data_IF_422148031328
#
_entry.id   IF_422148031328
#
_cell.length_a   1.000
_cell.length_b   1.000
_cell.length_c   1.000
_cell.angle_alpha   90.00
_cell.angle_beta   90.00
_cell.angle_gamma   90.00
#
_symmetry.space_group_name_H-M   'P 1'
#
loop_
_entity.id
_entity.type
_entity.pdbx_description
1 polymer ?
#
# COMPACT_ATOMS: atom_id res chain seq x y z
N UNK A 1 1.69 24.21 -89.04
CA UNK A 1 1.46 25.32 -87.82
C UNK A 1 2.90 23.85 -87.17
N UNK A 2 4.34 24.16 -87.23
CA UNK A 2 4.84 25.24 -86.41
C UNK A 2 4.39 25.23 -84.83
N UNK A 3 4.90 25.28 -83.16
CA UNK A 3 6.34 25.36 -82.95
C UNK A 3 6.92 23.99 -81.71
N UNK A 4 7.77 23.62 -82.29
CA UNK A 4 9.10 23.31 -82.01
C UNK A 4 9.43 24.62 -80.33
N UNK A 5 9.74 23.89 -79.22
CA UNK A 5 9.66 24.31 -78.12
C UNK A 5 11.33 23.85 -77.58
N UNK A 6 12.17 24.82 -77.54
CA UNK A 6 13.77 24.76 -77.32
C UNK A 6 14.22 24.75 -75.88
N UNK A 7 14.95 23.33 -75.57
CA UNK A 7 15.87 23.68 -74.71
C UNK A 7 16.73 24.58 -74.41
N UNK A 8 17.09 24.91 -73.61
CA UNK A 8 17.91 26.23 -73.07
C UNK A 8 18.81 25.78 -72.06
N UNK A 9 20.33 26.03 -72.29
CA UNK A 9 20.97 25.25 -71.07
C UNK A 9 21.57 26.67 -69.75
N UNK A 10 21.49 26.24 -68.91
CA UNK A 10 22.22 26.66 -67.94
C UNK A 10 22.95 26.78 -67.82
N UNK A 11 24.03 28.35 -67.59
CA UNK A 11 25.75 27.61 -67.40
C UNK A 11 25.94 28.43 -66.45
N UNK A 12 27.06 27.48 -65.80
CA UNK A 12 27.86 27.80 -64.48
C UNK A 12 28.23 28.87 -64.87
N UNK A 13 28.28 29.56 -63.25
CA UNK A 13 28.81 31.07 -62.90
C UNK A 13 29.18 30.99 -61.78
N UNK A 14 30.92 30.57 -61.49
CA UNK A 14 31.34 31.06 -60.33
C UNK A 14 31.54 32.44 -60.20
N UNK A 15 31.39 32.77 -58.73
CA UNK A 15 31.36 33.85 -57.95
C UNK A 15 31.75 33.71 -57.21
N UNK A 16 33.19 34.00 -56.36
CA UNK A 16 33.53 33.94 -54.92
C UNK A 16 33.40 35.35 -54.55
N UNK A 17 32.38 35.58 -53.39
CA UNK A 17 32.44 36.76 -52.28
C UNK A 17 32.78 36.01 -51.19
N UNK A 18 33.84 35.98 -51.03
CA UNK A 18 34.40 36.12 -49.21
C UNK A 18 33.99 37.33 -48.58
N UNK A 19 33.37 37.09 -47.06
CA UNK A 19 33.97 38.01 -46.56
C UNK A 19 31.78 38.62 -45.98
N UNK A 20 31.36 37.57 -44.72
CA UNK A 20 30.89 37.67 -43.49
C UNK A 20 30.42 36.96 -42.87
N UNK A 21 31.77 37.08 -41.98
CA UNK A 21 31.67 35.80 -40.88
C UNK A 21 31.96 36.40 -39.55
N UNK A 22 31.75 37.04 -39.28
CA UNK A 22 32.01 38.44 -38.29
C UNK A 22 30.26 39.19 -37.23
N UNK A 23 29.40 38.28 -37.90
CA UNK A 23 27.98 39.02 -37.35
C UNK A 23 27.44 37.91 -36.40
N UNK A 24 27.23 36.53 -36.53
CA UNK A 24 26.16 35.66 -35.81
C UNK A 24 26.85 34.75 -34.92
N UNK A 25 28.01 35.47 -33.91
CA UNK A 25 28.29 34.39 -33.16
C UNK A 25 28.06 35.75 -31.72
N UNK A 26 27.88 36.68 -31.47
CA UNK A 26 27.12 37.70 -30.54
C UNK A 26 25.45 37.87 -30.25
N UNK A 27 24.89 36.81 -30.97
CA UNK A 27 23.26 36.81 -30.36
C UNK A 27 23.18 35.23 -30.51
N UNK A 28 24.29 34.29 -29.26
CA UNK A 28 24.12 33.18 -28.83
C UNK A 28 24.79 33.27 -27.44
N UNK A 29 25.20 33.99 -27.55
CA UNK A 29 25.86 34.24 -25.97
C UNK A 29 24.40 34.81 -24.77
N UNK A 30 23.59 35.06 -25.43
CA UNK A 30 22.46 36.01 -24.51
C UNK A 30 21.26 35.20 -24.13
N UNK A 31 21.50 33.68 -24.39
CA UNK A 31 20.21 33.11 -23.61
C UNK A 31 21.05 31.90 -21.96
N UNK A 32 22.40 32.73 -21.49
CA UNK A 32 21.97 31.87 -19.53
C UNK A 32 21.14 32.15 -19.23
N UNK A 33 20.62 30.81 -19.64
CA UNK A 33 18.87 30.97 -18.97
C UNK A 33 18.98 30.80 -17.04
N UNK A 34 19.26 32.26 -16.53
CA UNK A 34 19.33 32.50 -15.43
C UNK A 34 18.53 31.08 -14.52
N UNK A 35 19.41 29.82 -14.07
CA UNK A 35 19.47 28.85 -13.30
C UNK A 35 18.84 29.15 -11.87
N UNK A 36 17.87 29.57 -11.62
CA UNK A 36 17.15 30.32 -10.44
C UNK A 36 17.41 29.19 -9.48
N UNK A 37 18.69 29.07 -8.83
CA UNK A 37 18.61 28.17 -7.56
C UNK A 37 17.80 28.31 -6.58
N UNK A 38 17.06 27.29 -6.49
CA UNK A 38 16.04 26.44 -5.67
C UNK A 38 16.78 26.80 -4.30
N UNK A 39 16.29 27.22 -3.57
CA UNK A 39 16.86 26.85 -1.74
C UNK A 39 16.07 26.59 -1.05
N UNK A 40 16.33 26.10 -0.40
CA UNK A 40 15.46 25.10 0.60
C UNK A 40 14.83 25.76 1.61
N UNK A 41 13.93 26.22 1.71
CA UNK A 41 13.25 27.22 3.18
C UNK A 41 11.83 26.49 3.52
N UNK A 42 11.38 27.51 4.81
CA UNK A 42 9.83 27.38 4.99
C UNK A 42 9.44 28.32 4.63
N UNK A 43 8.28 28.38 4.07
CA UNK A 43 7.36 29.60 3.73
C UNK A 43 6.10 29.22 5.00
N UNK A 44 5.93 30.49 5.76
CA UNK A 44 4.68 30.84 6.32
C UNK A 44 3.79 31.31 5.89
N UNK A 45 2.51 30.96 5.38
CA UNK A 45 1.38 31.81 4.47
C UNK A 45 0.20 32.98 6.04
N UNK A 46 -0.04 33.76 5.09
CA UNK A 46 -1.16 34.51 6.15
C UNK A 46 -1.97 33.55 7.06
N UNK A 47 -2.63 32.73 6.31
CA UNK A 47 -3.50 31.94 6.20
C UNK A 47 -2.89 31.03 7.28
N UNK A 48 -1.88 30.73 7.78
CA UNK A 48 -1.27 29.54 8.56
C UNK A 48 -0.81 28.73 8.67
N UNK A 49 -0.55 28.64 6.81
CA UNK A 49 -0.17 27.47 6.15
C UNK A 49 1.21 27.13 6.39
N UNK A 50 1.56 26.21 6.23
CA UNK A 50 3.32 26.19 6.47
C UNK A 50 3.79 24.83 5.46
N UNK A 51 4.74 25.24 4.49
CA UNK A 51 5.32 24.78 3.63
C UNK A 51 6.77 24.38 3.53
N UNK A 52 6.89 23.41 3.59
CA UNK A 52 8.61 23.47 3.85
C UNK A 52 9.54 22.28 2.62
N UNK A 53 10.42 23.13 2.08
CA UNK A 53 10.70 22.66 0.29
C UNK A 53 11.23 23.42 -0.07
N UNK A 54 11.90 23.26 -1.57
CA UNK A 54 12.90 24.05 -2.36
C UNK A 54 12.12 25.22 -2.51
N UNK A 55 12.46 26.35 -2.39
CA UNK A 55 11.75 27.78 -2.60
C UNK A 55 12.23 28.36 -3.80
N UNK A 56 11.70 28.41 -4.75
CA UNK A 56 12.30 29.91 -6.09
C UNK A 56 11.23 30.83 -6.03
N UNK A 57 11.44 32.01 -5.72
CA UNK A 57 11.15 33.32 -5.89
C UNK A 57 11.25 33.91 -7.41
N UNK A 58 10.32 33.80 -7.99
CA UNK A 58 9.59 34.06 -9.41
C UNK A 58 8.48 35.82 -9.35
N UNK A 59 9.53 36.85 -9.12
CA UNK A 59 8.48 38.03 -9.30
C UNK A 59 7.67 37.89 -8.44
N UNK A 60 6.29 38.33 -8.24
CA UNK A 60 4.94 38.29 -7.62
C UNK A 60 4.58 36.93 -7.02
N UNK A 61 5.10 35.70 -7.59
CA UNK A 61 5.10 34.04 -7.04
C UNK A 61 6.00 32.86 -6.61
N UNK A 62 5.70 32.55 -5.13
CA UNK A 62 7.21 32.00 -4.67
C UNK A 62 6.12 30.23 -5.09
N UNK A 63 7.25 29.35 -5.66
CA UNK A 63 7.21 28.11 -5.72
C UNK A 63 7.86 27.11 -5.11
N UNK A 64 7.49 26.14 -4.58
CA UNK A 64 7.76 25.56 -2.98
C UNK A 64 7.67 24.07 -3.75
N UNK A 65 9.22 23.33 -3.91
CA UNK A 65 8.88 22.08 -4.54
C UNK A 65 9.02 21.12 -2.99
N UNK A 66 7.94 20.51 -2.94
CA UNK A 66 8.28 19.37 -1.85
C UNK A 66 7.79 17.72 -2.55
N UNK A 67 9.14 17.14 -2.49
CA UNK A 67 8.98 15.70 -3.27
C UNK A 67 8.44 15.66 -4.22
N UNK A 68 8.90 16.75 -5.16
CA UNK A 68 8.60 16.99 -6.38
C UNK A 68 7.12 17.61 -6.81
N UNK A 69 6.41 18.05 -6.51
CA UNK A 69 5.27 18.25 -6.24
C UNK A 69 5.78 20.29 -6.03
N UNK A 70 5.50 20.94 -7.45
CA UNK A 70 5.47 22.36 -7.27
C UNK A 70 4.22 23.31 -6.50
N UNK A 71 4.33 24.06 -5.08
CA UNK A 71 3.31 24.59 -5.46
C UNK A 71 3.37 26.59 -5.34
N UNK A 72 2.64 27.06 -6.10
CA UNK A 72 2.65 28.07 -6.38
C UNK A 72 1.65 29.11 -5.24
N UNK A 73 2.80 30.36 -4.58
CA UNK A 73 1.84 30.89 -3.78
C UNK A 73 2.19 32.41 -4.37
N UNK A 74 1.05 33.39 -4.22
CA UNK A 74 1.53 34.47 -4.19
C UNK A 74 2.26 35.22 -3.45
N UNK A 75 3.20 36.12 -3.52
CA UNK A 75 4.01 36.74 -2.43
C UNK A 75 2.88 37.69 -1.62
N UNK A 76 1.50 37.92 -1.60
CA UNK A 76 1.25 39.00 -0.80
C UNK A 76 0.33 37.97 0.17
N UNK A 77 0.31 36.40 -0.10
CA UNK A 77 -0.15 35.96 0.56
C UNK A 77 1.01 35.19 1.84
N UNK A 78 2.10 35.32 1.80
CA UNK A 78 3.23 34.94 2.62
C UNK A 78 3.67 35.88 4.17
N UNK A 79 3.38 35.39 4.68
CA UNK A 79 4.13 36.36 6.41
C UNK A 79 5.59 35.90 6.14
N UNK A 80 6.29 34.85 5.97
CA UNK A 80 7.27 34.64 5.93
C UNK A 80 8.18 33.32 5.70
N UNK A 81 9.12 33.73 5.07
CA UNK A 81 10.35 32.64 4.43
C UNK A 81 11.21 32.99 5.38
N UNK A 82 11.31 31.84 5.68
CA UNK A 82 12.70 31.10 6.58
C UNK A 82 14.34 30.02 5.72
N UNK A 83 14.92 30.60 5.05
CA UNK A 83 15.49 30.10 4.22
C UNK A 83 16.62 28.89 5.28
N UNK A 84 16.60 27.85 5.08
CA UNK A 84 17.67 26.68 5.42
C UNK A 84 19.02 26.95 5.14
N UNK A 85 19.63 27.68 5.93
CA UNK A 85 20.95 27.82 5.17
C UNK A 85 22.21 27.24 5.91
N UNK A 86 22.76 26.88 5.46
CA UNK A 86 23.89 25.52 5.76
C UNK A 86 23.40 24.33 5.88
N UNK A 87 24.98 23.46 5.94
CA UNK A 87 24.55 21.87 5.64
C UNK A 87 23.32 21.52 6.69
N UNK A 88 22.73 20.26 6.86
CA UNK A 88 21.83 19.30 7.52
C UNK A 88 22.38 19.11 8.66
N UNK A 89 24.02 18.95 9.00
CA UNK A 89 24.83 18.69 10.19
C UNK A 89 24.51 20.36 10.91
N UNK A 90 24.75 21.31 10.46
CA UNK A 90 24.83 22.78 10.83
C UNK A 90 23.25 23.02 11.60
N UNK A 91 22.62 22.44 10.26
CA UNK A 91 20.74 22.49 11.05
C UNK A 91 20.90 21.76 12.46
N UNK A 92 20.81 20.78 12.41
CA UNK A 92 20.89 19.49 13.58
C UNK A 92 21.68 20.47 14.59
N UNK A 93 22.57 20.96 14.61
CA UNK A 93 23.60 21.71 15.55
C UNK A 93 22.58 22.76 16.19
N UNK A 94 22.74 23.41 15.00
CA UNK A 94 21.93 24.62 16.00
C UNK A 94 20.73 24.54 16.70
N UNK A 95 20.11 23.79 16.01
CA UNK A 95 18.62 23.14 16.67
C UNK A 95 18.90 22.48 18.39
N UNK A 96 19.97 21.41 17.97
CA UNK A 96 20.09 21.16 19.16
C UNK A 96 20.87 21.89 20.45
N UNK A 97 21.36 23.01 20.15
CA UNK A 97 21.98 23.96 20.88
C UNK A 97 20.45 25.00 21.52
N UNK A 98 19.69 25.33 20.53
CA UNK A 98 18.50 25.53 21.49
C UNK A 98 17.71 24.91 22.87
N UNK A 99 18.39 23.29 22.67
CA UNK A 99 17.09 22.24 23.68
C UNK A 99 18.00 22.79 24.98
N UNK A 100 16.94 22.55 26.09
CA UNK A 100 17.79 22.89 26.93
C UNK A 100 18.07 21.25 27.42
N UNK A 101 19.16 21.62 28.33
CA UNK A 101 19.63 20.02 28.77
C UNK A 101 18.87 18.95 29.26
N UNK A 102 17.67 18.86 29.62
CA UNK A 102 17.00 17.81 30.26
C UNK A 102 15.87 17.74 29.53
N UNK A 103 15.44 18.53 28.11
CA UNK A 103 14.19 18.24 27.44
C UNK A 103 14.48 17.22 26.38
N UNK A 104 13.54 16.27 26.99
CA UNK A 104 13.66 14.63 26.62
C UNK A 104 12.49 14.95 25.61
N UNK A 105 11.51 16.17 25.03
CA UNK A 105 10.42 15.83 24.11
C UNK A 105 11.45 16.71 22.82
N UNK A 106 12.00 17.64 23.20
CA UNK A 106 12.80 18.46 21.96
C UNK A 106 13.83 17.54 21.43
N UNK A 107 14.44 16.60 21.95
CA UNK A 107 15.34 15.37 21.65
C UNK A 107 14.79 14.60 20.53
N UNK A 108 13.74 14.15 21.27
CA UNK A 108 12.82 13.09 20.54
C UNK A 108 12.66 13.74 19.23
N UNK A 109 11.73 14.92 19.28
CA UNK A 109 11.50 15.55 18.15
C UNK A 109 12.52 16.38 17.17
N UNK A 110 13.87 16.29 17.30
CA UNK A 110 14.98 16.54 16.93
C UNK A 110 15.64 15.03 16.25
N UNK A 111 15.41 14.31 16.84
CA UNK A 111 16.15 13.12 16.52
C UNK A 111 15.24 12.29 15.16
N UNK A 112 13.95 12.82 15.19
CA UNK A 112 12.35 12.39 14.40
C UNK A 112 12.78 13.15 12.88
N UNK A 113 13.13 14.52 13.20
CA UNK A 113 13.87 15.06 12.18
C UNK A 113 15.19 14.72 11.64
N UNK A 114 15.99 14.22 11.92
CA UNK A 114 16.88 13.73 11.92
C UNK A 114 17.14 12.38 10.77
N UNK A 115 16.14 12.05 11.14
CA UNK A 115 15.85 10.47 10.53
C UNK A 115 15.12 10.76 9.55
N UNK A 116 13.94 11.56 9.14
CA UNK A 116 13.26 12.49 7.80
C UNK A 116 14.47 12.71 7.17
N UNK A 117 15.01 13.38 7.36
CA UNK A 117 16.66 13.47 6.49
C UNK A 117 17.75 12.51 6.13
N UNK A 118 17.71 11.37 6.83
CA UNK A 118 18.33 10.32 6.57
C UNK A 118 19.50 9.98 7.50
N UNK A 119 19.64 11.18 8.35
CA UNK A 119 20.57 11.29 9.21
C UNK A 119 20.26 10.13 10.12
N UNK A 120 20.84 8.81 9.99
CA UNK A 120 19.79 7.85 11.00
C UNK A 120 21.29 7.77 11.77
N UNK A 121 22.49 8.73 12.17
CA UNK A 121 23.01 8.36 13.50
C UNK A 121 23.16 9.22 14.36
N UNK A 122 23.08 10.52 13.34
CA UNK A 122 22.52 11.54 14.50
C UNK A 122 21.26 11.60 14.98
N UNK A 123 20.46 10.47 14.35
CA UNK A 123 18.71 10.67 15.19
C UNK A 123 18.84 8.76 16.26
N UNK A 124 19.93 8.09 16.32
CA UNK A 124 19.82 7.35 16.89
C UNK A 124 20.71 8.22 18.08
N UNK A 125 21.51 8.97 18.18
CA UNK A 125 22.34 9.46 19.41
C UNK A 125 21.50 10.64 20.14
N UNK A 126 20.73 11.31 19.55
CA UNK A 126 19.54 12.21 20.12
C UNK A 126 18.51 11.12 20.68
N UNK A 127 18.27 9.99 20.69
CA UNK A 127 16.98 9.02 21.10
C UNK A 127 17.82 8.67 22.04
N UNK A 128 18.98 8.13 22.23
CA UNK A 128 20.11 7.52 23.26
C UNK A 128 19.79 9.15 24.73
N UNK A 129 20.47 10.28 24.28
CA UNK A 129 20.60 11.30 25.26
C UNK A 129 19.10 11.47 25.64
N UNK A 130 17.93 11.52 24.83
CA UNK A 130 16.76 11.07 25.57
C UNK A 130 16.46 10.38 26.22
N UNK A 131 16.95 8.86 26.08
CA UNK A 131 16.39 7.94 27.22
C UNK A 131 17.37 7.91 28.02
N UNK A 132 18.90 8.29 28.38
CA UNK A 132 19.59 8.65 28.96
C UNK A 132 18.96 9.63 30.18
N UNK A 133 18.31 10.72 29.72
CA UNK A 133 17.65 11.68 30.45
C UNK A 133 16.34 11.03 31.28
N UNK A 134 15.48 10.34 30.40
CA UNK A 134 13.93 9.52 30.61
C UNK A 134 14.05 8.26 30.36
N UNK A 135 15.09 7.24 31.23
CA UNK A 135 14.84 5.97 30.76
C UNK A 135 13.34 4.98 30.34
N UNK A 136 12.70 5.64 31.11
CA UNK A 136 11.10 5.41 31.19
C UNK A 136 10.19 5.80 29.79
N UNK A 137 10.72 7.07 29.14
CA UNK A 137 9.74 7.48 28.15
C UNK A 137 9.74 6.92 26.60
N UNK A 138 8.50 6.49 26.55
CA UNK A 138 8.06 5.85 25.53
C UNK A 138 8.41 6.20 24.32
N UNK A 139 8.48 6.98 23.99
CA UNK A 139 8.67 8.15 22.73
C UNK A 139 10.31 8.05 22.29
N UNK A 140 10.85 7.76 23.26
CA UNK A 140 12.97 7.68 23.29
C UNK A 140 12.84 6.40 22.54
N UNK A 141 12.49 5.25 24.02
CA UNK A 141 12.59 4.18 23.38
C UNK A 141 11.69 3.61 22.20
N UNK A 142 10.88 4.13 21.50
CA UNK A 142 9.94 3.84 19.93
C UNK A 142 11.07 4.28 18.88
N UNK A 143 11.80 5.49 19.02
CA UNK A 143 12.58 5.81 17.97
C UNK A 143 13.83 5.41 18.09
N UNK A 144 14.74 5.37 19.26
CA UNK A 144 15.90 4.60 19.18
C UNK A 144 15.24 2.88 18.59
N UNK A 145 14.45 2.14 18.77
CA UNK A 145 14.37 0.79 18.07
C UNK A 145 14.06 1.41 16.87
N UNK A 146 13.38 2.28 16.31
CA UNK A 146 12.88 2.50 14.51
C UNK A 146 14.13 3.15 14.34
N UNK A 147 15.04 3.68 14.59
CA UNK A 147 16.32 4.03 13.61
C UNK A 147 17.16 2.87 13.44
N UNK A 148 17.25 1.88 14.95
CA UNK A 148 18.16 0.50 14.61
C UNK A 148 17.54 0.19 13.80
N UNK A 149 16.48 -0.49 13.04
CA UNK A 149 16.09 -1.62 12.72
C UNK A 149 15.98 -0.70 10.87
N UNK A 150 15.62 0.89 10.75
CA UNK A 150 16.11 1.52 9.66
C UNK A 150 17.74 1.14 9.16
N UNK A 151 18.74 1.16 10.45
CA UNK A 151 19.77 1.23 9.92
C UNK A 151 20.37 -0.07 9.35
N UNK A 152 19.81 -1.58 10.11
CA UNK A 152 19.91 -2.88 10.06
C UNK A 152 19.45 -3.03 8.29
N UNK A 153 18.45 -2.86 7.91
CA UNK A 153 17.87 -2.63 6.83
C UNK A 153 18.59 -1.89 5.62
N UNK A 154 19.20 -0.49 6.15
CA UNK A 154 20.25 -0.42 4.77
C UNK A 154 21.31 -1.28 4.98
N UNK A 155 21.62 -1.55 6.14
CA UNK A 155 23.70 -2.45 6.18
C UNK A 155 23.20 -3.12 5.24
N UNK A 156 21.53 -4.37 5.19
CA UNK A 156 21.24 -5.26 4.35
C UNK A 156 21.34 -4.95 2.76
N UNK A 157 20.67 -3.88 2.35
CA UNK A 157 20.81 -2.96 1.47
C UNK A 157 22.07 -2.80 0.30
N UNK A 158 23.29 -2.60 1.28
CA UNK A 158 24.65 -2.09 0.84
C UNK A 158 24.93 -3.62 0.78
N UNK A 159 24.87 -4.44 1.19
CA UNK A 159 25.72 -5.94 1.20
C UNK A 159 25.03 -6.35 0.28
N UNK A 160 23.79 -6.03 -0.61
CA UNK A 160 23.56 -7.21 -2.05
C UNK A 160 24.75 -6.92 -2.78
N UNK A 161 25.01 -7.91 -3.58
CA UNK A 161 25.75 -7.74 -4.61
C UNK A 161 25.44 -6.65 -5.34
N UNK A 162 25.70 -5.60 -6.20
CA UNK A 162 25.64 -4.43 -7.04
C UNK A 162 26.15 -6.07 -8.51
N UNK A 163 25.68 -6.70 -8.87
CA UNK A 163 25.97 -7.30 -10.08
C UNK A 163 26.62 -6.61 -11.21
N UNK A 164 27.01 -6.31 -11.51
CA UNK A 164 27.89 -6.50 -13.13
C UNK A 164 26.60 -6.74 -14.02
N UNK A 165 27.29 -5.51 -14.74
CA UNK A 165 27.03 -5.55 -16.23
C UNK A 165 27.25 -6.94 -17.20
N UNK A 166 26.47 -7.67 -17.74
CA UNK A 166 26.82 -8.76 -18.03
C UNK A 166 28.00 -8.63 -19.54
N UNK A 167 29.22 -8.94 -19.61
CA UNK A 167 30.07 -9.09 -20.36
C UNK A 167 29.44 -10.26 -21.19
N UNK A 168 29.29 -10.11 -22.77
CA UNK A 168 29.38 -11.42 -23.38
C UNK A 168 30.52 -12.26 -23.48
N UNK A 169 30.17 -13.65 -23.25
CA UNK A 169 30.89 -14.46 -23.59
C UNK A 169 33.05 -14.75 -23.77
N UNK A 170 33.35 -16.23 -23.00
CA UNK A 170 33.97 -16.89 -23.83
C UNK A 170 34.63 -18.01 -22.75
N UNK A 171 34.18 -19.12 -23.31
CA UNK A 171 34.94 -20.77 -22.77
C UNK A 171 36.06 -20.55 -22.10
N UNK A 172 36.65 -21.34 -21.33
CA UNK A 172 37.37 -22.06 -21.10
C UNK A 172 37.64 -22.61 -19.36
N UNK A 173 37.81 -24.26 -19.44
CA UNK A 173 37.56 -24.63 -18.21
C UNK A 173 39.16 -24.25 -17.27
N UNK A 174 38.96 -24.84 -15.79
CA UNK A 174 39.62 -25.39 -14.80
C UNK A 174 38.85 -25.45 -13.54
N UNK A 175 39.21 -26.69 -13.37
CA UNK A 175 38.94 -27.46 -12.04
C UNK A 175 39.50 -26.74 -10.38
N UNK A 176 39.04 -26.76 -9.62
CA UNK A 176 39.04 -26.61 -8.45
C UNK A 176 37.86 -27.13 -7.31
N UNK A 177 37.90 -27.85 -5.98
CA UNK A 177 37.59 -28.80 -5.59
C UNK A 177 36.24 -28.00 -4.59
N UNK A 178 35.37 -28.81 -4.02
CA UNK A 178 34.27 -28.70 -3.00
C UNK A 178 34.69 -28.90 -1.52
N UNK A 179 34.55 -27.67 -1.07
CA UNK A 179 34.24 -27.74 0.69
C UNK A 179 32.70 -27.54 0.62
N UNK A 180 31.97 -28.60 1.03
CA UNK A 180 30.92 -28.35 1.44
C UNK A 180 30.38 -28.69 2.58
N UNK A 181 29.99 -27.29 3.16
CA UNK A 181 29.12 -26.72 4.44
C UNK A 181 27.87 -26.85 4.65
N UNK A 182 26.99 -28.07 4.56
CA UNK A 182 25.41 -27.99 4.69
C UNK A 182 25.35 -27.26 6.12
N UNK A 183 24.59 -25.97 6.59
CA UNK A 183 24.11 -25.69 8.02
C UNK A 183 22.98 -26.30 7.99
N UNK A 184 23.78 -27.54 9.06
CA UNK A 184 22.07 -28.16 9.97
C UNK A 184 21.30 -27.06 10.36
N UNK A 185 19.96 -27.63 10.70
CA UNK A 185 18.89 -26.66 10.74
C UNK A 185 18.37 -27.40 12.51
N UNK A 186 18.87 -27.27 13.63
CA UNK A 186 18.39 -27.35 14.92
C UNK A 186 17.77 -26.82 15.37
N UNK A 187 16.29 -27.56 15.47
CA UNK A 187 15.44 -26.71 16.19
C UNK A 187 15.07 -26.02 17.22
N UNK A 188 14.95 -24.71 16.95
CA UNK A 188 14.58 -23.80 18.27
C UNK A 188 13.70 -24.22 19.52
N UNK A 189 14.42 -24.64 20.61
CA UNK A 189 13.51 -24.40 21.81
C UNK A 189 12.36 -23.20 22.37
N UNK A 190 11.40 -23.27 22.22
CA UNK A 190 10.41 -22.27 22.69
C UNK A 190 10.96 -21.38 24.08
N UNK A 191 11.34 -20.15 23.76
CA UNK A 191 11.75 -19.56 24.89
C UNK A 191 10.06 -18.50 24.96
N UNK A 192 9.82 -18.86 26.40
CA UNK A 192 8.09 -18.15 26.93
C UNK A 192 8.38 -16.47 27.02
N UNK A 193 9.25 -15.91 26.92
CA UNK A 193 8.98 -14.59 26.83
C UNK A 193 8.11 -13.98 26.16
N UNK A 194 7.30 -13.10 26.28
CA UNK A 194 5.91 -12.17 25.78
C UNK A 194 6.15 -11.84 24.51
N UNK A 195 6.26 -12.52 23.32
CA UNK A 195 6.84 -12.49 22.00
C UNK A 195 5.86 -11.08 21.84
N UNK A 196 7.54 -10.12 21.62
CA UNK A 196 6.78 -8.88 20.59
C UNK A 196 5.48 -9.16 19.45
N UNK A 197 4.75 -8.00 19.73
CA UNK A 197 3.68 -8.10 18.58
C UNK A 197 4.13 -8.37 17.07
N UNK A 198 3.69 -9.58 16.43
CA UNK A 198 3.79 -9.83 15.45
C UNK A 198 3.21 -9.30 14.70
N UNK A 199 3.78 -8.28 13.83
CA UNK A 199 3.74 -7.95 12.33
C UNK A 199 3.29 -8.53 11.42
N UNK A 200 2.53 -8.09 10.49
CA UNK A 200 2.77 -8.24 8.95
C UNK A 200 3.96 -7.99 8.70
N UNK A 201 4.51 -8.29 7.52
CA UNK A 201 6.13 -8.22 6.75
C UNK A 201 5.54 -7.27 5.67
N UNK A 202 6.76 -6.26 5.57
CA UNK A 202 6.39 -5.79 4.26
C UNK A 202 6.10 -6.78 2.90
N UNK A 203 6.09 -7.25 2.79
CA UNK A 203 5.75 -8.35 1.46
C UNK A 203 4.39 -8.82 1.98
N UNK A 204 3.90 -8.83 2.87
CA UNK A 204 2.37 -9.26 2.84
C UNK A 204 1.52 -7.99 3.04
N UNK A 205 1.73 -6.69 3.56
CA UNK A 205 1.37 -5.37 3.13
C UNK A 205 1.29 -5.07 1.61
N UNK A 206 2.39 -5.57 0.95
CA UNK A 206 2.41 -5.05 -0.58
C UNK A 206 1.44 -6.47 -1.01
N UNK A 207 0.83 -7.76 -0.96
CA UNK A 207 0.12 -8.62 -0.98
C UNK A 207 -1.23 -8.06 -1.47
N UNK A 208 -1.51 -7.29 0.41
CA UNK A 208 -3.03 -6.75 0.67
C UNK A 208 -3.07 -5.35 -0.36
N UNK A 209 -2.44 -4.44 -0.24
CA UNK A 209 -2.44 -3.42 -1.54
C UNK A 209 -2.16 -4.17 -2.82
N UNK A 210 -1.57 -5.42 -3.33
CA UNK A 210 -1.93 -5.32 -4.98
C UNK A 210 -3.39 -6.28 -5.11
N UNK A 211 -4.03 -6.76 -3.83
CA UNK A 211 -4.79 -7.40 -3.99
C UNK A 211 -6.14 -6.30 -4.19
N UNK A 212 -6.05 -5.35 -2.56
CA UNK A 212 -7.24 -4.25 -2.71
C UNK A 212 -7.21 -3.23 -3.86
N UNK A 213 -6.41 -3.26 -4.75
CA UNK A 213 -6.40 -2.00 -5.82
C UNK A 213 -7.59 -2.33 -6.45
N UNK A 214 -8.59 -1.48 -6.83
CA UNK A 214 -9.60 -1.21 -7.49
C UNK A 214 -9.80 -0.23 -8.79
N UNK A 215 -10.37 -0.82 -10.17
CA UNK A 215 -10.04 0.11 -11.09
C UNK A 215 -10.87 1.95 -10.55
N UNK A 216 -9.96 3.11 -10.71
CA UNK A 216 -10.86 4.79 -10.27
C UNK A 216 -9.44 4.80 -9.19
N UNK A 217 -9.11 3.52 -8.60
CA UNK A 217 -8.28 4.00 -7.38
C UNK A 217 -7.49 4.97 -7.72
N UNK A 218 -6.55 6.20 -6.95
CA UNK A 218 -5.44 6.76 -7.16
C UNK A 218 -4.16 6.50 -6.67
N UNK A 219 -3.74 5.38 -6.72
CA UNK A 219 -2.27 5.46 -6.37
C UNK A 219 -1.13 5.03 -7.19
N UNK A 220 -0.36 5.53 -6.68
CA UNK A 220 1.34 5.32 -7.18
C UNK A 220 1.38 3.81 -7.25
N UNK A 221 1.56 3.02 -8.06
CA UNK A 221 2.33 1.74 -8.94
C UNK A 221 3.14 1.97 -9.82
N UNK A 222 4.66 1.28 -9.08
CA UNK A 222 5.80 0.92 -10.41
C UNK A 222 5.87 -0.57 -10.39
N UNK A 223 5.83 -0.57 -11.78
CA UNK A 223 5.61 -1.07 -12.69
C UNK A 223 7.12 -1.45 -13.80
N UNK A 224 8.12 -2.85 -13.37
CA UNK A 224 9.25 -2.73 -13.44
C UNK A 224 8.87 -2.84 -15.15
N UNK A 225 9.97 -1.98 -16.02
CA UNK A 225 9.79 -2.14 -17.46
C UNK A 225 9.69 -3.27 -18.33
N UNK A 226 10.46 -3.88 -18.12
CA UNK A 226 10.69 -5.34 -18.63
C UNK A 226 9.73 -6.22 -18.25
N UNK A 227 8.84 -6.11 -16.62
CA UNK A 227 7.48 -6.92 -17.07
C UNK A 227 6.45 -6.44 -17.69
N UNK A 228 6.84 -4.61 -17.88
CA UNK A 228 5.31 -4.01 -18.83
C UNK A 228 5.52 -4.48 -20.41
N UNK A 229 6.96 -5.03 -21.00
CA UNK A 229 7.22 -5.20 -22.37
C UNK A 229 6.67 -7.10 -22.43
N UNK A 230 7.23 -7.59 -21.54
CA UNK A 230 6.81 -9.26 -21.39
C UNK A 230 5.37 -9.64 -21.04
N UNK A 231 4.79 -8.78 -20.69
CA UNK A 231 3.35 -9.15 -20.51
C UNK A 231 2.95 -8.23 -21.92
N UNK A 232 2.97 -7.36 -22.36
CA UNK A 232 2.39 -6.88 -23.95
C UNK A 232 2.57 -7.86 -24.73
N UNK A 233 3.61 -8.37 -24.86
CA UNK A 233 4.27 -9.88 -25.41
C UNK A 233 3.52 -10.72 -25.35
N UNK A 234 3.01 -11.46 -24.00
CA UNK A 234 2.41 -12.43 -23.73
C UNK A 234 0.88 -11.83 -24.22
N UNK A 235 0.38 -11.09 -23.93
CA UNK A 235 -0.94 -11.02 -24.56
C UNK A 235 -1.36 -10.55 -25.89
N UNK A 236 -0.09 -10.40 -26.47
CA UNK A 236 -0.59 -10.26 -28.09
C UNK A 236 -0.66 -8.46 -28.15
N UNK A 237 -0.03 -7.74 -27.52
CA UNK A 237 -0.51 -6.19 -27.69
C UNK A 237 0.88 -5.63 -27.93
N UNK A 238 0.87 -4.31 -29.05
CA UNK A 238 1.78 -3.49 -29.14
C UNK A 238 2.29 -3.05 -27.57
N UNK A 239 3.45 -2.52 -27.37
CA UNK A 239 4.42 -2.46 -25.77
C UNK A 239 3.37 -0.94 -25.78
N UNK A 240 3.37 0.22 -26.95
CA UNK A 240 2.55 1.56 -27.18
C UNK A 240 1.51 1.35 -26.84
N UNK A 241 0.69 0.48 -27.11
CA UNK A 241 -1.14 -0.01 -26.44
C UNK A 241 -1.02 0.07 -25.06
N UNK A 242 -0.33 -1.17 -24.59
CA UNK A 242 -0.07 -1.28 -22.82
C UNK A 242 -0.10 -0.41 -22.40
N UNK A 243 1.16 0.48 -23.19
CA UNK A 243 1.94 1.71 -22.33
C UNK A 243 0.62 2.84 -22.04
N UNK A 244 -0.44 2.93 -22.47
CA UNK A 244 -1.40 4.45 -22.93
C UNK A 244 -1.96 4.02 -21.78
N UNK A 245 -2.39 2.80 -21.23
CA UNK A 245 -3.73 2.42 -20.39
C UNK A 245 -2.48 3.71 -18.99
N UNK A 246 -3.71 3.62 -17.93
CA UNK A 246 -2.71 4.55 -16.61
C UNK A 246 -2.38 3.36 -15.83
N UNK A 247 -1.22 3.90 -14.95
CA UNK A 247 -0.60 2.74 -14.40
C UNK A 247 -1.47 1.86 -13.55
N UNK A 248 -2.52 2.13 -12.81
CA UNK A 248 -3.29 1.48 -12.03
C UNK A 248 -4.16 0.49 -13.16
N UNK A 249 -4.36 0.83 -14.13
CA UNK A 249 -4.94 0.01 -15.76
C UNK A 249 -3.83 -1.01 -15.62
N UNK A 250 -2.56 -0.97 -16.47
CA UNK A 250 -1.41 -1.51 -16.25
C UNK A 250 -1.41 -2.84 -15.34
N UNK A 251 -1.63 -2.14 -13.93
CA UNK A 251 -1.21 -2.59 -12.67
C UNK A 251 -2.15 -4.33 -12.59
N UNK A 252 -3.92 -3.61 -12.81
CA UNK A 252 -4.67 -4.34 -12.53
C UNK A 252 -4.33 -5.48 -13.65
N UNK A 253 -4.69 -5.15 -15.10
CA UNK A 253 -4.00 -6.18 -16.39
C UNK A 253 -3.12 -7.31 -15.97
N UNK A 254 -1.90 -7.29 -15.47
CA UNK A 254 -0.84 -7.85 -14.99
C UNK A 254 -1.54 -8.55 -13.85
N UNK A 255 -2.26 -7.91 -12.52
CA UNK A 255 -2.42 -9.10 -11.35
C UNK A 255 -3.46 -9.72 -11.80
N UNK A 256 -4.13 -9.18 -12.74
CA UNK A 256 -5.55 -10.29 -13.62
C UNK A 256 -4.81 -11.73 -14.37
N UNK A 257 -4.00 -10.78 -15.26
CA UNK A 257 -3.64 -11.86 -16.86
C UNK A 257 -2.17 -12.46 -16.66
N UNK A 258 -1.13 -11.55 -15.71
CA UNK A 258 -0.18 -12.31 -15.82
C UNK A 258 0.71 -13.16 -15.06
N UNK A 259 1.71 -14.02 -14.93
CA UNK A 259 2.10 -15.23 -14.18
C UNK A 259 2.65 -14.41 -12.83
N UNK A 260 3.02 -15.47 -11.93
CA UNK A 260 3.02 -14.60 -10.61
C UNK A 260 4.20 -13.83 -10.46
N UNK A 261 5.34 -14.56 -11.48
CA UNK A 261 6.84 -13.87 -11.79
C UNK A 261 6.28 -12.18 -11.97
N UNK A 262 5.44 -12.10 -12.89
CA UNK A 262 4.80 -10.77 -13.49
C UNK A 262 4.18 -9.77 -12.46
N UNK A 263 3.42 -10.43 -11.63
CA UNK A 263 2.81 -10.15 -10.06
C UNK A 263 3.50 -9.75 -8.93
N UNK A 264 4.30 -10.16 -8.61
CA UNK A 264 5.37 -10.33 -7.73
C UNK A 264 6.15 -8.85 -7.35
N UNK A 265 6.33 -8.89 -9.02
CA UNK A 265 7.11 -7.46 -9.07
C UNK A 265 6.40 -5.99 -9.00
N UNK A 266 5.25 -5.74 -9.04
CA UNK A 266 4.27 -4.51 -9.15
C UNK A 266 4.68 -4.08 -7.75
N UNK A 267 5.00 -3.07 -7.38
CA UNK A 267 4.76 -2.60 -6.16
C UNK A 267 3.87 -1.14 -6.05
N UNK A 268 3.41 -1.80 -4.84
CA UNK A 268 1.96 -0.27 -4.98
C UNK A 268 2.72 0.16 -3.88
N UNK A 269 2.68 1.89 -4.05
CA UNK A 269 3.61 2.83 -3.31
C UNK A 269 2.75 3.59 -2.35
N UNK A 270 1.47 3.80 -2.93
CA UNK A 270 0.46 4.44 -1.82
C UNK A 270 -0.55 3.45 -1.98
N UNK A 271 -1.35 3.51 -0.83
CA UNK A 271 -2.29 2.87 0.08
C UNK A 271 -3.84 2.97 -1.13
N UNK A 272 -4.11 1.83 -1.46
CA UNK A 272 -5.64 1.57 -1.87
C UNK A 272 -6.85 2.24 -1.21
N UNK A 273 -7.87 2.49 -2.10
CA UNK A 273 -8.60 3.82 -1.17
C UNK A 273 -9.41 2.63 -0.10
N UNK A 274 -9.83 1.35 -0.38
CA UNK A 274 -10.06 0.55 0.14
C UNK A 274 -9.14 0.31 2.20
N UNK A 275 -8.03 0.73 1.77
CA UNK A 275 -7.14 0.91 2.94
C UNK A 275 -6.68 2.24 3.60
N UNK A 276 -7.03 3.14 2.87
CA UNK A 276 -7.00 4.58 3.49
C UNK A 276 -8.23 4.93 3.97
N UNK A 277 -9.65 4.54 3.50
CA UNK A 277 -10.44 4.03 4.39
C UNK A 277 -10.45 3.82 5.71
N UNK A 278 -10.08 2.49 5.43
CA UNK A 278 -10.09 1.62 7.00
C UNK A 278 -9.19 2.22 7.87
N UNK A 279 -7.89 2.95 7.26
CA UNK A 279 -7.13 3.83 8.12
C UNK A 279 -7.46 4.99 9.11
N UNK A 280 -8.86 5.53 8.56
CA UNK A 280 -9.60 6.32 9.07
C UNK A 280 -10.58 5.49 10.23
N UNK A 281 -11.04 4.38 10.24
CA UNK A 281 -11.48 3.41 10.71
C UNK A 281 -10.95 3.24 11.83
N UNK A 282 -9.94 2.57 11.83
CA UNK A 282 -8.95 1.71 12.51
C UNK A 282 -8.80 2.73 14.21
N UNK A 283 -8.51 3.68 14.32
CA UNK A 283 -8.51 4.39 15.87
C UNK A 283 -9.82 4.08 16.47
N UNK A 284 -11.40 4.81 16.02
CA UNK A 284 -12.41 3.90 16.54
C UNK A 284 -12.45 2.39 17.05
N UNK A 285 -12.13 1.45 15.90
CA UNK A 285 -12.13 0.15 16.25
C UNK A 285 -11.08 -0.04 17.37
N UNK A 286 -9.24 0.20 17.03
CA UNK A 286 -8.65 0.18 18.35
C UNK A 286 -9.40 0.54 19.81
N UNK A 287 -9.83 2.06 20.17
CA UNK A 287 -10.49 2.34 21.14
C UNK A 287 -11.62 1.62 21.98
N UNK A 288 -12.18 1.06 20.51
CA UNK A 288 -13.38 0.57 20.97
C UNK A 288 -13.41 -1.05 21.58
N UNK A 289 -12.38 -1.48 20.67
CA UNK A 289 -12.66 -3.11 20.85
C UNK A 289 -10.86 -3.75 20.98
N UNK A 290 -9.71 -2.71 20.71
CA UNK A 290 -8.70 -3.48 21.02
C UNK A 290 -8.18 -3.19 22.45
N UNK A 291 -9.29 -2.88 23.45
CA UNK A 291 -8.96 -2.49 24.31
C UNK A 291 -8.16 -3.21 25.51
N UNK A 292 -7.53 -3.49 26.85
CA UNK A 292 -6.82 -4.67 27.37
C UNK A 292 -7.37 -5.55 27.82
N UNK A 293 -8.52 -5.21 27.89
CA UNK A 293 -9.79 -6.04 28.57
C UNK A 293 -10.56 -7.10 28.16
N UNK A 294 -10.49 -6.34 26.37
CA UNK A 294 -11.62 -6.86 25.38
C UNK A 294 -10.43 -7.69 24.23
N UNK A 295 -9.88 -7.35 23.27
CA UNK A 295 -9.44 -7.54 22.09
C UNK A 295 -7.65 -6.93 22.18
N UNK A 296 -6.72 -6.45 22.99
CA UNK A 296 -5.98 -5.71 22.71
C UNK A 296 -4.50 -7.02 23.29
N UNK A 297 -3.59 -6.49 23.27
CA UNK A 297 -2.70 -7.30 22.71
C UNK A 297 -2.32 -8.60 24.45
N UNK A 298 -3.51 -7.75 25.65
CA UNK A 298 -3.45 -8.50 26.73
C UNK A 298 -4.71 -9.18 26.80
N UNK A 299 -5.50 -9.44 25.71
CA UNK A 299 -6.64 -10.11 25.80
C UNK A 299 -7.11 -11.24 26.69
N UNK A 300 -7.57 -10.90 27.38
CA UNK A 300 -9.00 -11.98 27.76
C UNK A 300 -10.34 -12.09 27.08
N UNK A 301 -10.50 -11.26 26.28
CA UNK A 301 -11.53 -11.37 24.97
C UNK A 301 -11.99 -12.44 24.56
N UNK A 302 -11.73 -13.74 24.75
CA UNK A 302 -11.88 -14.45 23.70
C UNK A 302 -10.33 -15.00 22.47
N UNK A 303 -10.69 -14.96 21.59
CA UNK A 303 -9.37 -15.38 20.33
C UNK A 303 -9.32 -14.82 19.65
N UNK A 304 -9.73 -13.38 19.29
CA UNK A 304 -9.48 -12.54 19.02
C UNK A 304 -8.63 -11.42 19.79
N UNK A 305 -7.56 -11.20 18.72
CA UNK A 305 -6.65 -10.45 19.57
C UNK A 305 -5.86 -9.27 18.25
N UNK A 306 -5.84 -8.14 18.39
CA UNK A 306 -6.26 -6.42 17.83
C UNK A 306 -4.97 -5.91 18.83
N UNK A 307 -3.84 -5.51 17.38
CA UNK A 307 -2.47 -4.45 17.87
C UNK A 307 -3.07 -3.14 18.24
N UNK A 308 -3.00 -2.22 19.19
CA UNK A 308 -3.33 -1.10 19.78
C UNK A 308 -2.56 0.12 19.00
N UNK A 309 -1.46 -0.27 18.72
CA UNK A 309 -0.45 0.82 17.89
C UNK A 309 -1.18 1.81 16.99
N UNK A 310 -1.03 3.00 16.93
CA UNK A 310 -1.92 3.33 15.30
C UNK A 310 -0.83 3.80 14.39
N UNK A 311 -0.28 2.33 13.85
CA UNK A 311 0.99 3.00 12.82
C UNK A 311 0.67 1.55 11.50
N UNK A 312 1.34 2.36 10.76
CA UNK A 312 0.86 1.49 9.50
C UNK A 312 1.19 0.11 9.46
N UNK A 313 2.27 -0.94 10.45
CA UNK A 313 2.39 -2.35 10.28
C UNK A 313 0.57 -2.57 11.29
N UNK A 314 0.98 -1.77 12.19
CA UNK A 314 -0.27 -2.41 13.11
C UNK A 314 -1.64 -2.36 12.23
N UNK A 315 -1.71 -1.09 11.42
CA UNK A 315 -2.86 -1.34 10.72
C UNK A 315 -3.15 -2.11 9.79
N UNK A 316 -2.26 -2.00 8.91
CA UNK A 316 -2.66 -3.59 7.96
C UNK A 316 -2.66 -5.05 8.48
N UNK A 317 -1.85 -5.18 9.41
CA UNK A 317 -2.15 -6.36 10.42
C UNK A 317 -3.20 -6.61 10.71
N UNK A 318 -4.10 -5.21 11.59
CA UNK A 318 -5.73 -5.16 12.17
C UNK A 318 -6.46 -5.72 10.85
N UNK A 319 -6.25 -5.12 9.69
CA UNK A 319 -7.16 -4.95 8.44
C UNK A 319 -6.89 -6.58 8.12
N UNK A 320 -6.14 -6.94 7.97
CA UNK A 320 -5.80 -8.63 7.91
C UNK A 320 -6.47 -9.64 8.93
N UNK A 321 -6.29 -9.18 10.05
CA UNK A 321 -6.88 -10.30 11.09
C UNK A 321 -8.12 -10.25 11.01
N UNK A 322 -8.92 -8.85 10.84
CA UNK A 322 -10.21 -8.19 10.66
C UNK A 322 -11.32 -9.40 9.76
N UNK A 323 -10.80 -9.01 8.32
CA UNK A 323 -10.90 -9.77 7.04
C UNK A 323 -10.97 -11.16 7.22
N UNK A 324 -10.34 -11.92 7.91
CA UNK A 324 -9.54 -12.88 8.13
C UNK A 324 -10.50 -13.88 9.21
N UNK A 325 -11.05 -13.16 10.00
CA UNK A 325 -11.58 -13.59 10.78
C UNK A 325 -13.24 -13.70 11.13
N UNK A 326 -13.61 -15.13 11.49
CA UNK A 326 -15.13 -15.89 11.21
C UNK A 326 -15.52 -16.63 12.64
N UNK A 327 -16.63 -16.42 12.79
CA UNK A 327 -16.95 -17.27 14.33
C UNK A 327 -18.40 -17.77 13.56
N UNK A 328 -18.61 -19.28 14.43
CA UNK A 328 -19.73 -19.30 14.15
C UNK A 328 -21.49 -18.56 15.39
N UNK A 329 -22.16 -18.00 14.89
CA UNK A 329 -23.38 -17.22 15.14
C UNK A 329 -24.32 -18.14 14.89
N UNK A 330 -25.11 -17.58 16.06
CA UNK A 330 -26.69 -18.40 16.22
C UNK A 330 -26.69 -19.48 17.28
N UNK A 331 -27.62 -19.37 17.96
CA UNK A 331 -27.90 -20.38 19.08
C UNK A 331 -28.63 -22.27 18.85
N UNK A 332 -27.36 -22.70 19.19
CA UNK A 332 -27.37 -24.36 19.06
C UNK A 332 -29.07 -24.76 19.75
N UNK A 333 -29.57 -23.65 20.11
CA UNK A 333 -30.85 -24.97 20.63
C UNK A 333 -32.20 -24.23 19.09
N UNK A 334 -31.96 -23.40 17.82
CA UNK A 334 -32.30 -23.16 17.18
C UNK A 334 -32.59 -24.68 16.27
N UNK A 335 -32.38 -25.66 16.42
CA UNK A 335 -32.29 -27.20 15.77
C UNK A 335 -33.39 -27.32 14.43
N UNK A 336 -33.77 -26.02 14.06
CA UNK A 336 -34.76 -25.74 12.76
C UNK A 336 -33.93 -27.28 11.35
N UNK A 337 -34.94 -27.66 10.67
CA UNK A 337 -34.24 -28.57 9.76
C UNK A 337 -32.91 -28.01 8.69
N UNK A 338 -32.87 -26.85 8.62
CA UNK A 338 -31.91 -26.07 8.75
C UNK A 338 -30.95 -24.74 8.94
N UNK A 339 -31.49 -25.06 10.64
CA UNK A 339 -31.23 -23.77 11.29
C UNK A 339 -29.89 -24.53 11.99
N UNK A 340 -28.54 -24.29 11.68
CA UNK A 340 -27.28 -24.79 12.04
C UNK A 340 -26.68 -23.31 12.48
N UNK A 341 -25.97 -23.39 13.86
CA UNK A 341 -25.00 -22.26 13.61
C UNK A 341 -23.80 -21.89 12.15
N UNK A 342 -24.13 -20.76 12.22
CA UNK A 342 -23.88 -20.29 10.55
C UNK A 342 -22.67 -19.93 11.01
N UNK A 343 -21.70 -19.68 10.20
CA UNK A 343 -20.37 -19.14 9.69
C UNK A 343 -20.37 -18.07 9.47
N UNK A 344 -20.26 -16.68 10.29
CA UNK A 344 -20.04 -15.36 9.32
C UNK A 344 -18.72 -14.74 10.53
N UNK A 345 -18.73 -13.89 8.99
CA UNK A 345 -16.93 -12.85 9.03
C UNK A 345 -17.31 -11.52 9.46
N UNK A 346 -16.03 -11.39 10.47
CA UNK A 346 -15.42 -10.26 11.17
C UNK A 346 -15.81 -9.03 10.12
N UNK A 347 -15.24 -8.93 8.91
CA UNK A 347 -15.75 -8.23 7.42
C UNK A 347 -16.67 -8.92 6.92
N UNK A 348 -17.83 -9.07 6.60
CA UNK A 348 -18.46 -9.60 5.45
C UNK A 348 -18.75 -8.26 4.03
N UNK A 349 -17.86 -8.73 3.09
CA UNK A 349 -18.18 -7.92 1.91
C UNK A 349 -19.39 -7.34 0.74
N UNK A 350 -19.60 -6.40 1.08
CA UNK A 350 -21.31 -6.32 0.56
C UNK A 350 -22.55 -6.77 1.43
N UNK A 351 -22.17 -6.31 2.51
CA UNK A 351 -23.58 -7.25 3.71
C UNK A 351 -22.92 -6.65 5.19
N UNK A 352 -22.45 -5.50 4.98
CA UNK A 352 -21.39 -4.84 6.00
C UNK A 352 -22.66 -4.69 7.50
N UNK A 353 -24.06 -4.34 7.13
CA UNK A 353 -25.05 -3.99 8.14
C UNK A 353 -24.88 -5.57 8.55
N UNK A 354 -24.77 -6.62 8.54
CA UNK A 354 -24.77 -7.82 9.10
C UNK A 354 -23.52 -8.31 9.35
N UNK A 355 -22.95 -7.62 8.77
CA UNK A 355 -21.32 -8.32 9.27
C UNK A 355 -20.77 -8.04 10.89
N UNK A 356 -20.26 -9.19 11.54
CA UNK A 356 -19.74 -9.50 12.50
C UNK A 356 -19.56 -8.25 13.41
N UNK A 357 -18.11 -7.07 13.02
CA UNK A 357 -17.80 -5.89 13.19
C UNK A 357 -19.10 -5.06 13.40
N UNK A 358 -19.84 -4.89 12.57
CA UNK A 358 -20.91 -3.71 12.67
C UNK A 358 -21.94 -4.53 13.86
N UNK A 359 -22.22 -5.82 13.59
CA UNK A 359 -23.51 -6.18 14.77
C UNK A 359 -22.85 -6.07 16.36
N UNK A 360 -21.60 -6.82 16.25
CA UNK A 360 -20.77 -6.49 18.05
C UNK A 360 -20.60 -4.96 17.85
N UNK A 361 -20.36 -4.21 17.34
CA UNK A 361 -20.46 -2.87 17.85
C UNK A 361 -22.04 -1.95 18.44
N UNK A 362 -22.95 -2.86 17.72
CA UNK A 362 -23.92 -2.07 18.58
C UNK A 362 -24.22 -2.77 19.76
N UNK A 363 -25.03 -1.99 20.87
CA UNK A 363 -25.16 -1.91 22.06
C UNK A 363 -26.48 -3.78 21.69
N UNK A 364 -26.49 -4.68 22.81
CA UNK A 364 -26.91 -5.98 23.00
C UNK A 364 -28.25 -6.07 22.77
N UNK A 365 -29.00 -5.01 23.23
CA UNK A 365 -30.93 -4.89 22.79
C UNK A 365 -30.82 -4.40 21.33
N UNK A 366 -30.02 -4.27 20.80
CA UNK A 366 -30.18 -3.55 19.02
C UNK A 366 -29.71 -4.38 18.11
N UNK A 367 -28.52 -5.10 18.55
CA UNK A 367 -27.67 -5.87 17.93
C UNK A 367 -28.42 -7.20 17.16
N UNK A 368 -28.36 -7.38 16.36
CA UNK A 368 -29.11 -8.64 15.77
C UNK A 368 -27.98 -10.02 16.25
N UNK A 369 -26.90 -10.07 15.63
CA UNK A 369 -25.61 -10.74 16.18
C UNK A 369 -25.44 -10.16 17.58
N UNK A 370 -25.45 -10.84 18.74
CA UNK A 370 -25.04 -9.95 19.70
C UNK A 370 -23.59 -9.93 19.95
N UNK A 371 -22.79 -9.51 20.44
CA UNK A 371 -21.48 -9.64 21.41
C UNK A 371 -21.34 -10.34 22.30
N UNK A 372 -20.34 -11.48 21.71
CA UNK A 372 -20.24 -12.23 23.31
C UNK A 372 -20.28 -11.56 24.46
N UNK A 373 -20.67 -12.43 25.93
CA UNK A 373 -20.38 -11.90 27.43
C UNK A 373 -19.08 -11.57 27.29
N UNK A 374 -18.24 -10.66 27.69
CA UNK A 374 -17.24 -10.08 28.71
C UNK A 374 -17.04 -10.91 29.52
N UNK A 375 -16.28 -12.13 30.04
CA UNK A 375 -16.05 -13.00 30.69
C UNK A 375 -15.11 -11.82 32.38
N UNK A 376 -14.59 -11.05 31.76
CA UNK A 376 -13.83 -10.15 32.74
C UNK A 376 -13.64 -8.94 32.42
N UNK A 377 -13.68 -8.42 33.28
CA UNK A 377 -14.35 -6.27 32.85
C UNK A 377 -15.21 -6.33 32.75
N UNK A 378 -15.44 -4.86 32.55
CA UNK A 378 -17.13 -4.30 32.32
C UNK A 378 -17.71 -4.70 31.33
N UNK A 379 -19.46 -4.72 31.79
CA UNK A 379 -19.92 -5.33 30.52
C UNK A 379 -19.76 -4.78 29.17
N UNK A 380 -19.66 -4.95 28.15
CA UNK A 380 -19.84 -4.43 26.94
C UNK A 380 -21.17 -3.35 26.57
N UNK A 381 -21.06 -2.20 26.16
CA UNK A 381 -21.69 -1.52 25.62
C UNK A 381 -22.36 -1.01 24.44
N UNK A 382 -21.08 -1.64 23.44
CA UNK A 382 -21.66 -0.91 22.22
C UNK A 382 -20.88 0.16 21.77
N UNK A 383 -20.20 0.37 20.87
CA UNK A 383 -19.27 1.27 20.23
C UNK A 383 -20.03 2.48 19.52
N UNK A 384 -21.30 1.94 19.12
CA UNK A 384 -22.14 2.60 18.32
C UNK A 384 -23.68 2.94 19.15
N UNK A 385 -24.38 3.66 18.98
CA UNK A 385 -25.66 4.11 19.94
C UNK A 385 -26.36 2.79 19.51
N UNK A 386 -26.95 3.24 17.89
CA UNK A 386 -27.32 2.27 17.22
C UNK A 386 -26.61 2.24 15.47
N UNK A 387 -27.86 1.70 14.46
CA UNK A 387 -27.12 1.60 13.17
C UNK A 387 -28.13 3.01 12.20
N UNK A 388 -28.79 3.83 12.97
CA UNK A 388 -28.19 5.27 12.79
C UNK A 388 -26.89 5.87 13.02
N UNK A 389 -26.28 5.48 13.70
CA UNK A 389 -24.87 5.78 14.01
C UNK A 389 -24.24 6.31 12.81
N UNK A 390 -23.66 7.83 12.30
CA UNK A 390 -22.73 7.82 11.51
C UNK A 390 -21.61 7.15 11.02
N UNK A 391 -21.03 6.41 12.60
CA UNK A 391 -20.51 5.88 12.90
C UNK A 391 -20.50 4.78 12.34
N UNK A 392 -21.58 3.79 12.36
CA UNK A 392 -22.37 2.76 11.75
C UNK A 392 -21.91 2.44 10.51
N UNK A 393 -22.63 3.72 9.95
CA UNK A 393 -23.23 3.75 8.48
C UNK A 393 -21.78 3.90 7.68
N UNK A 394 -20.82 4.34 8.25
CA UNK A 394 -19.80 4.61 7.47
C UNK A 394 -18.57 3.51 7.74
N UNK A 395 -18.55 2.67 8.64
CA UNK A 395 -18.65 1.35 8.62
C UNK A 395 -18.86 0.16 7.70
N UNK A 396 -20.20 0.24 7.86
CA UNK A 396 -21.07 -0.62 6.50
C UNK A 396 -21.09 0.24 5.36
N UNK A 397 -20.66 1.11 4.98
CA UNK A 397 -20.47 1.73 3.53
C UNK A 397 -19.08 1.58 3.00
N UNK A 398 -18.06 1.40 4.03
CA UNK A 398 -16.80 0.99 3.43
C UNK A 398 -16.42 -0.48 3.52
N UNK A 399 -17.07 -1.22 4.35
CA UNK A 399 -17.46 -2.67 3.80
C UNK A 399 -18.24 -3.09 2.82
N UNK A 400 -19.33 -2.05 2.17
CA UNK A 400 -19.92 -2.57 0.85
C UNK A 400 -19.55 -2.12 -0.17
N UNK A 401 -18.55 -0.85 0.19
CA UNK A 401 -18.34 0.23 -1.27
C UNK A 401 -17.05 0.18 -1.49
N UNK A 402 -16.18 0.72 -0.05
CA UNK A 402 -14.93 0.92 0.17
C UNK A 402 -14.29 -0.54 0.06
N UNK A 403 -14.45 -2.12 0.06
CA UNK A 403 -13.96 -3.14 -0.49
C UNK A 403 -14.35 -3.61 -1.87
N UNK A 404 -12.93 -4.78 -2.21
CA UNK A 404 -13.15 -5.39 -3.48
C UNK A 404 -14.50 -6.30 -2.76
N UNK A 405 -15.56 -6.57 -3.98
CA UNK A 405 -16.84 -7.39 -3.99
C UNK A 405 -16.62 -8.78 -3.11
N UNK A 406 -15.76 -9.38 -4.02
CA UNK A 406 -14.97 -10.48 -3.97
C UNK A 406 -14.03 -10.79 -3.09
N UNK A 407 -13.80 -11.41 -1.37
CA UNK A 407 -12.81 -11.59 -1.34
C UNK A 407 -11.56 -11.87 -1.68
N UNK A 408 -10.33 -10.93 -1.80
CA UNK A 408 -9.06 -12.13 -2.26
C UNK A 408 -8.41 -12.55 -1.20
N UNK A 409 -8.00 -13.83 -1.85
CA UNK A 409 -7.15 -14.87 -1.06
C UNK A 409 -5.68 -14.18 -1.20
N UNK A 410 -5.54 -13.81 0.33
CA UNK A 410 -4.22 -13.49 0.14
C UNK A 410 -3.09 -13.98 0.17
N UNK A 411 -3.15 -14.89 0.75
CA UNK A 411 -2.26 -16.13 0.69
C UNK A 411 -0.78 -15.37 1.70
N UNK A 412 -1.27 -14.98 2.92
CA UNK A 412 -0.27 -14.62 4.37
C UNK A 412 -0.26 -15.61 5.38
N UNK A 413 1.07 -15.94 5.53
CA UNK A 413 0.89 -16.37 6.69
C UNK A 413 0.81 -15.84 8.02
N UNK A 414 -0.41 -15.87 8.60
CA UNK A 414 -0.48 -15.35 10.09
C UNK A 414 -1.04 -15.47 10.67
N UNK A 415 -0.76 -16.35 11.98
CA UNK A 415 -2.07 -17.10 12.61
C UNK A 415 -3.17 -16.31 13.37
N UNK A 416 -4.06 -16.31 12.03
CA UNK A 416 -5.48 -16.08 12.45
C UNK A 416 -6.62 -16.98 12.79
N UNK A 417 -7.39 -16.72 14.33
CA UNK A 417 -8.56 -17.38 14.66
C UNK A 417 -9.40 -17.47 13.69
N UNK A 418 -9.52 -18.63 13.11
CA UNK A 418 -10.65 -19.05 11.83
C UNK A 418 -11.55 -20.23 12.78
N UNK A 419 -12.95 -19.96 12.47
CA UNK A 419 -13.75 -21.54 12.78
C UNK A 419 -13.26 -22.09 11.52
N UNK A 420 -12.80 -23.66 12.23
CA UNK A 420 -12.77 -24.64 11.41
C UNK A 420 -13.93 -25.06 10.50
N UNK A 421 -13.49 -24.89 9.20
CA UNK A 421 -14.17 -24.83 8.05
C UNK A 421 -14.21 -25.86 7.81
N UNK A 422 -16.18 -26.51 8.20
CA UNK A 422 -16.08 -27.75 7.50
C UNK A 422 -15.35 -27.92 6.13
N UNK A 423 -14.33 -29.24 6.34
CA UNK A 423 -13.60 -30.14 5.19
C UNK A 423 -15.19 -30.50 4.82
N UNK A 424 -15.74 -30.11 3.52
CA UNK A 424 -16.43 -30.90 2.50
C UNK A 424 -15.21 -31.20 1.51
N UNK A 425 -15.11 -32.81 2.13
CA UNK A 425 -14.69 -33.77 1.40
C UNK A 425 -14.99 -33.40 -0.16
N UNK A 426 -14.67 -33.04 -1.25
CA UNK A 426 -14.81 -33.38 -2.44
C UNK A 426 -15.89 -34.99 -2.72
N UNK A 427 -17.31 -34.83 -2.56
CA UNK A 427 -18.13 -35.76 -2.98
C UNK A 427 -17.67 -36.56 -4.33
N UNK A 428 -17.18 -37.67 -3.88
CA UNK A 428 -17.03 -38.19 -4.57
C UNK A 428 -18.42 -39.03 -5.19
N UNK A 429 -18.62 -38.03 -6.71
CA UNK A 429 -19.82 -38.24 -7.60
C UNK A 429 -18.91 -39.85 -8.07
N UNK A 430 -20.45 -40.68 -7.43
CA UNK A 430 -20.49 -41.56 -7.88
C UNK A 430 -20.04 -41.96 -9.09
N UNK A 431 -18.77 -41.95 -8.90
CA UNK A 431 -18.25 -42.99 -10.82
C UNK A 431 -19.56 -43.87 -11.89
N UNK A 432 -20.58 -43.16 -12.20
CA UNK A 432 -21.17 -43.91 -13.05
C UNK A 432 -20.72 -44.87 -14.12
N UNK A 433 -20.64 -46.16 -13.61
CA UNK A 433 -20.12 -47.19 -14.67
C UNK A 433 -21.07 -46.77 -15.69
N UNK A 434 -20.14 -47.05 -17.09
CA UNK A 434 -20.99 -46.77 -17.92
C UNK A 434 -21.47 -48.22 -18.72
N UNK A 435 -22.72 -48.45 -18.24
CA UNK A 435 -22.78 -49.94 -18.17
C UNK A 435 -24.51 -49.90 -18.46
N UNK A 436 -25.01 -49.91 -19.46
CA UNK A 436 -26.74 -50.10 -19.77
C UNK A 436 -27.26 -49.10 -20.33
N UNK A 437 -27.75 -48.96 -21.94
CA UNK A 437 -28.45 -48.36 -22.48
C UNK A 437 -29.94 -48.59 -21.98
N UNK A 438 -30.68 -48.12 -21.87
CA UNK A 438 -31.92 -47.77 -21.51
C UNK A 438 -32.42 -48.30 -22.94
N UNK A 439 -33.39 -48.86 -23.39
CA UNK A 439 -34.12 -49.13 -24.27
C UNK A 439 -35.16 -48.18 -24.82
N UNK A 440 -35.35 -47.92 -26.13
CA UNK A 440 -35.70 -46.99 -26.89
C UNK A 440 -37.38 -47.11 -26.51
N UNK A 441 -37.80 -45.76 -25.90
CA UNK A 441 -38.74 -45.37 -25.35
C UNK A 441 -39.63 -44.43 -26.68
N UNK A 442 -40.53 -45.11 -27.42
CA UNK A 442 -41.44 -44.71 -28.56
C UNK A 442 -41.43 -43.43 -27.33
N UNK A 443 -41.65 -42.22 -28.91
CA UNK A 443 -42.09 -40.76 -29.09
C UNK A 443 -43.13 -40.49 -28.65
N UNK A 444 -43.71 -40.29 -27.98
CA UNK A 444 -45.39 -39.74 -27.39
C UNK A 444 -45.44 -38.25 -28.93
N UNK A 445 -46.39 -38.87 -30.08
CA UNK A 445 -46.61 -37.91 -30.87
C UNK A 445 -47.22 -36.27 -30.87
N UNK A 446 -46.59 -35.37 -31.29
CA UNK A 446 -46.79 -34.19 -30.78
C UNK A 446 -48.68 -33.47 -31.19
N UNK A 447 -49.56 -33.16 -30.87
CA UNK A 447 -50.73 -32.70 -31.09
C UNK A 447 -50.32 -31.42 -32.13
N UNK A 448 -51.02 -31.05 -33.11
CA UNK A 448 -51.11 -30.13 -33.96
C UNK A 448 -51.75 -28.86 -33.71
N UNK A 449 -50.55 -27.49 -33.39
CA UNK A 449 -50.96 -26.60 -32.82
C UNK A 449 -52.50 -25.84 -33.08
N UNK A 450 -53.07 -25.86 -32.21
CA UNK A 450 -54.89 -25.05 -32.42
C UNK A 450 -54.28 -23.52 -33.02
N UNK A 451 -54.50 -22.98 -34.05
CA UNK A 451 -54.69 -21.59 -33.96
C UNK A 451 -55.61 -20.80 -33.53
N UNK A 452 -55.26 -19.85 -32.83
CA UNK A 452 -56.53 -18.72 -32.15
C UNK A 452 -56.65 -17.95 -33.22
N UNK A 453 -57.99 -17.37 -32.85
CA UNK A 453 -58.98 -16.11 -33.68
C UNK A 453 -58.55 -15.00 -32.71
N UNK A 454 -57.98 -13.73 -33.72
CA UNK A 454 -57.61 -12.21 -33.31
C UNK A 454 -59.26 -12.22 -33.86
N UNK A 455 -59.72 -11.12 -32.74
CA UNK A 455 -60.69 -10.12 -32.68
C UNK A 455 -59.74 -9.16 -31.74
#
# INVERSE_FOLDING_TARGET
>A
MQTSSKSRPVAIARARVVVWLAGAVLVVTALVASVALAKPGIVKTRSGAIYSGDVVERGNTITVSIRGVETKIARADIESIEYQTGSLQEQLDERRSKLAADDVKGRVELGRWAMDNQMLQPALELALEATQIDPTDDSAISLRETVRQQQKADRARSKLPHDEKPAIGTTVLAAQPATTTSPTTSPATHSTNPAAPRYLTADDIQQIRRKEIKPGDNVRVQIPPDVKKSYAQRMGLSFSEFNSKTAVEQALAILENGDDKMRSQIKVMSDPEAIIEFKKLHGMIINGCATSNCHGSAATGGNLVLLTQENDPASYTNFYILTQYSKNVGDSTDQGIFGGPTERKLVERGRGDTSLLAQYGLPPAKATYKHPKVTKGPAFNGIFRDVDDPRFKRIVEWMNNGLRGIEPEYHIDYPVHRAPRATTEPSTLPTMTPGSAPGAATRPVRPPATTRPTR
#
